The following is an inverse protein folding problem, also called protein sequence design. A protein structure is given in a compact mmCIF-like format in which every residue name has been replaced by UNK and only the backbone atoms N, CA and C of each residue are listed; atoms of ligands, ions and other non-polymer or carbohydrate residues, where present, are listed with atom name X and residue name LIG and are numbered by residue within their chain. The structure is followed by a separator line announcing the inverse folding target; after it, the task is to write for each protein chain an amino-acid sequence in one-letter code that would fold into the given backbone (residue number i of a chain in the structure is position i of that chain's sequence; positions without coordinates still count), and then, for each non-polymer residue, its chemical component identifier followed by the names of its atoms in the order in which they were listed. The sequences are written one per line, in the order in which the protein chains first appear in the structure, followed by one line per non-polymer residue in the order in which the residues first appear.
data_IF_996919390546
#
_entry.id   IF_996919390546
#
_cell.length_a   1.000
_cell.length_b   1.000
_cell.length_c   1.000
_cell.angle_alpha   90.00
_cell.angle_beta   90.00
_cell.angle_gamma   90.00
#
_symmetry.space_group_name_H-M   'P 1'
#
loop_
_entity.id
_entity.type
_entity.pdbx_description
1 polymer ?
#
# COMPACT_ATOMS: atom_id res chain seq x y z
N UNK A 1 3.24 7.04 3.25
CA UNK A 1 1.81 6.63 2.40
C UNK A 1 2.10 6.43 1.27
N UNK A 2 2.71 7.77 0.83
CA UNK A 2 2.22 8.56 -0.55
C UNK A 2 3.06 7.42 -1.39
N UNK A 3 3.97 6.82 -1.38
CA UNK A 3 4.72 5.36 -2.13
C UNK A 3 3.69 4.56 -2.15
N UNK A 4 2.87 3.80 -1.46
CA UNK A 4 1.99 3.08 -1.89
C UNK A 4 1.03 3.54 -2.08
N UNK A 5 0.14 4.30 -2.16
CA UNK A 5 -0.70 5.40 -3.13
C UNK A 5 -0.29 5.29 -4.37
N UNK A 6 0.73 5.62 -4.53
CA UNK A 6 1.04 5.55 -6.06
C UNK A 6 1.13 4.63 -6.80
N UNK A 7 1.81 3.94 -6.06
CA UNK A 7 2.15 2.34 -6.82
C UNK A 7 0.45 1.72 -7.28
N UNK A 8 -0.36 1.90 -6.75
CA UNK A 8 -1.47 1.23 -6.62
C UNK A 8 -2.30 2.37 -7.78
N UNK A 9 -1.91 3.42 -7.85
CA UNK A 9 -2.64 4.53 -9.11
C UNK A 9 -1.81 4.09 -10.36
N UNK A 10 -0.53 4.03 -10.28
CA UNK A 10 0.37 3.43 -11.60
C UNK A 10 0.11 1.75 -12.14
N UNK A 11 -0.91 0.97 -11.31
CA UNK A 11 -0.99 -0.36 -11.33
C UNK A 11 -1.36 -0.48 -12.87
N UNK A 12 -1.20 -1.85 -13.44
CA UNK A 12 -1.81 -2.19 -14.88
C UNK A 12 -2.15 -3.12 -14.79
N UNK A 13 -1.68 -4.42 -13.39
CA UNK A 13 -2.37 -5.57 -12.77
C UNK A 13 -3.50 -5.49 -11.77
N UNK A 14 -4.73 -6.12 -11.75
CA UNK A 14 -5.51 -6.10 -11.04
C UNK A 14 -4.56 -7.35 -9.79
N UNK A 15 -5.13 -7.30 -8.23
CA UNK A 15 -4.66 -8.27 -7.55
C UNK A 15 -5.61 -7.34 -6.04
N UNK A 16 -5.35 -8.77 -5.41
CA UNK A 16 -6.38 -8.48 -3.80
C UNK A 16 -5.55 -9.06 -3.25
N UNK A 17 -5.73 -7.95 -1.84
CA UNK A 17 -5.21 -8.60 -0.74
C UNK A 17 -5.99 -7.82 0.81
N UNK A 18 -5.57 -8.37 1.63
CA UNK A 18 -6.17 -7.76 2.75
C UNK A 18 -4.34 -8.13 4.30
N UNK A 19 -3.98 -6.65 4.22
CA UNK A 19 -3.31 -6.79 5.03
C UNK A 19 -3.64 -6.23 6.14
N UNK A 20 -3.38 -6.51 7.76
CA UNK A 20 -3.73 -6.31 8.76
C UNK A 20 -1.87 -5.85 9.66
N UNK A 21 -2.03 -4.29 9.74
CA UNK A 21 -1.09 -3.60 10.68
C UNK A 21 -1.22 -3.42 12.14
N UNK A 22 -0.45 -3.93 12.79
CA UNK A 22 -0.16 -3.27 14.51
C UNK A 22 0.38 -2.15 13.99
N UNK A 23 -0.07 -1.27 14.70
CA UNK A 23 0.47 0.48 14.29
C UNK A 23 0.34 0.81 15.91
N UNK A 24 1.38 1.44 16.75
CA UNK A 24 1.47 1.52 17.46
C UNK A 24 1.02 3.29 17.38
N UNK A 25 0.26 3.98 18.75
CA UNK A 25 -0.67 5.19 18.66
C UNK A 25 0.84 6.83 18.01
N UNK A 26 1.82 6.39 18.22
CA UNK A 26 2.48 7.33 18.13
C UNK A 26 3.00 8.36 16.53
N UNK A 27 2.76 7.53 16.01
CA UNK A 27 2.48 8.20 14.50
C UNK A 27 0.83 8.55 14.18
N UNK A 28 0.40 9.67 13.51
CA UNK A 28 -0.89 10.08 13.42
C UNK A 28 -0.69 9.70 11.44
N UNK A 29 -1.08 8.33 11.05
CA UNK A 29 -1.55 8.19 9.92
C UNK A 29 -2.93 8.65 9.24
N UNK A 30 -3.42 9.38 8.40
CA UNK A 30 -4.74 8.96 8.05
C UNK A 30 -5.45 8.15 7.04
N UNK A 31 -6.44 7.42 7.49
CA UNK A 31 -7.13 6.61 6.38
C UNK A 31 -7.27 7.29 5.73
N UNK A 32 -7.27 6.69 4.09
CA UNK A 32 -7.74 7.09 3.07
C UNK A 32 -8.46 5.66 1.99
N UNK A 33 -9.05 5.94 0.81
CA UNK A 33 -9.54 5.44 0.10
C UNK A 33 -9.33 6.00 -1.30
N UNK A 34 -8.73 5.26 -2.00
CA UNK A 34 -8.45 5.40 -3.51
C UNK A 34 -9.08 4.97 -4.52
N UNK A 35 -9.09 4.83 -5.90
CA UNK A 35 -9.92 4.15 -6.85
C UNK A 35 -9.21 4.08 -8.05
N UNK A 36 -8.45 2.40 -8.20
CA UNK A 36 -8.02 2.71 -9.72
C UNK A 36 -9.44 2.33 -10.82
N UNK A 37 -9.71 3.08 -11.90
CA UNK A 37 -10.25 2.71 -12.62
C UNK A 37 -9.54 1.77 -14.20
N UNK A 38 -8.73 1.96 -13.82
CA UNK A 38 -7.48 1.08 -15.10
C UNK A 38 -8.23 -0.23 -14.72
N UNK A 39 -7.85 -1.06 -13.35
CA UNK A 39 -7.66 -2.34 -13.09
C UNK A 39 -8.97 -2.56 -12.62
N UNK A 40 -10.38 -1.21 -12.25
CA UNK A 40 -11.78 -1.57 -11.53
C UNK A 40 -11.45 -2.06 -10.27
N UNK A 41 -10.54 -1.54 -9.68
CA UNK A 41 -10.04 -1.30 -7.79
C UNK A 41 -10.14 -0.28 -7.08
N UNK A 42 -10.41 -0.62 -6.11
CA UNK A 42 -10.24 0.08 -4.88
C UNK A 42 -8.77 -0.67 -3.81
N UNK A 43 -8.53 0.65 -3.19
CA UNK A 43 -7.34 0.65 -1.73
C UNK A 43 -7.79 1.46 -0.90
N UNK A 44 -8.61 1.11 0.09
CA UNK A 44 -8.44 0.88 1.57
C UNK A 44 -7.68 1.30 2.66
N UNK A 45 -7.37 2.35 3.26
CA UNK A 45 -6.35 2.06 4.70
C UNK A 45 -7.42 2.85 5.58
N UNK A 46 -7.95 2.18 6.58
CA UNK A 46 -8.15 2.39 7.70
C UNK A 46 -8.35 2.05 9.19
N UNK A 47 -8.65 2.50 9.77
CA UNK A 47 -8.44 2.34 11.83
C UNK A 47 -9.63 1.25 11.95
N UNK A 48 -8.94 0.11 12.49
CA UNK A 48 -10.62 -0.65 12.98
C UNK A 48 -10.62 -0.82 14.43
N UNK A 49 -8.88 -0.64 14.95
CA UNK A 49 -9.08 -0.67 17.16
C UNK A 49 -8.00 0.75 16.82
N UNK A 50 -7.71 0.46 18.21
CA UNK A 50 -7.06 1.27 18.60
C UNK A 50 -5.22 0.73 18.30
N UNK A 51 -5.07 -0.56 17.58
CA UNK A 51 -3.20 -0.77 17.33
C UNK A 51 -3.42 -0.98 15.68
N UNK A 52 -5.16 -1.55 15.64
CA UNK A 52 -5.02 -2.49 14.16
C UNK A 52 -5.92 -2.06 12.68
N UNK A 53 -4.88 -1.38 12.76
CA UNK A 53 -5.21 -0.96 10.69
C UNK A 53 -5.61 -2.32 10.00
N UNK A 54 -6.25 -1.91 8.75
CA UNK A 54 -6.35 -2.73 7.83
C UNK A 54 -6.11 -1.60 6.50
N UNK A 55 -5.26 -2.53 5.52
CA UNK A 55 -5.18 -2.02 4.14
C UNK A 55 -5.66 -3.20 3.37
N UNK A 56 -6.95 -2.99 2.50
CA UNK A 56 -7.71 -3.29 1.54
C UNK A 56 -7.40 -3.28 0.41
N UNK A 57 -7.04 -3.94 -0.73
CA UNK A 57 -7.26 -4.29 -1.80
C UNK A 57 -8.13 -4.94 -2.57
N UNK A 58 -9.37 -4.35 -3.50
CA UNK A 58 -9.88 -5.39 -3.85
C UNK A 58 -10.91 -4.72 -5.22
N UNK A 59 -11.89 -5.48 -5.53
CA UNK A 59 -12.58 -5.28 -6.61
C UNK A 59 -13.53 -4.54 -6.35
N UNK A 60 -14.03 -3.17 -7.03
CA UNK A 60 -15.00 -2.35 -7.04
C UNK A 60 -16.43 -2.88 -6.96
N UNK A 61 -16.92 -3.98 -7.49
CA UNK A 61 -17.68 -5.01 -7.33
C UNK A 61 -17.79 -5.80 -6.90
N UNK A 62 -17.26 -5.83 -5.49
CA UNK A 62 -17.21 -7.07 -4.65
C UNK A 62 -18.44 -7.49 -4.07
N UNK A 63 -17.97 -8.20 -3.56
CA UNK A 63 -19.06 -9.37 -2.65
C UNK A 63 -18.86 -8.81 -1.36
N UNK A 64 -19.88 -7.92 -0.51
CA UNK A 64 -19.51 -7.16 0.15
C UNK A 64 -19.24 -8.42 1.57
N UNK A 65 -20.62 -9.04 1.81
CA UNK A 65 -20.25 -10.17 2.89
C UNK A 65 -19.39 -11.12 3.05
N UNK A 66 -18.74 -11.27 1.49
CA UNK A 66 -17.37 -12.21 1.61
C UNK A 66 -16.55 -11.41 1.98
N UNK A 67 -16.57 -10.56 1.65
CA UNK A 67 -15.29 -9.54 2.33
C UNK A 67 -15.28 -9.01 3.42
N UNK A 68 -16.62 -8.78 4.29
CA UNK A 68 -16.32 -8.69 5.42
C UNK A 68 -15.92 -9.80 6.24
N UNK A 69 -16.05 -10.99 6.16
CA UNK A 69 -15.76 -12.31 6.77
C UNK A 69 -14.27 -12.42 6.76
N UNK A 70 -13.72 -11.94 5.59
CA UNK A 70 -12.48 -12.40 5.09
C UNK A 70 -11.37 -11.05 5.81
N UNK A 71 -11.97 -9.98 5.92
CA UNK A 71 -11.59 -8.92 7.13
C UNK A 71 -11.34 -9.07 8.48
N UNK A 72 -12.50 -9.85 8.81
CA UNK A 72 -12.66 -10.11 10.15
C UNK A 72 -11.90 -11.31 10.53
N UNK A 73 -11.49 -12.10 10.02
CA UNK A 73 -10.70 -13.48 9.88
C UNK A 73 -9.00 -12.74 9.89
N UNK A 74 -8.93 -11.99 9.08
CA UNK A 74 -7.53 -10.77 9.31
C UNK A 74 -6.92 -10.27 10.77
N UNK A 75 -8.31 -9.72 11.10
CA UNK A 75 -8.05 -9.04 12.52
C UNK A 75 -7.76 -10.09 13.34
N UNK A 76 -8.77 -11.14 13.54
CA UNK A 76 -8.49 -12.49 14.37
C UNK A 76 -7.33 -12.93 14.45
N UNK A 77 -6.87 -13.42 13.32
CA UNK A 77 -5.36 -13.52 13.17
C UNK A 77 -4.23 -13.10 13.80
N UNK A 78 -4.65 -11.82 13.55
CA UNK A 78 -3.10 -10.91 13.90
C UNK A 78 -3.77 -11.12 15.38
N UNK A 79 -5.11 -11.64 16.68
CA UNK A 79 -4.77 -11.28 17.91
C UNK A 79 -4.45 -12.81 18.44
N UNK A 80 -4.92 -13.53 17.68
CA UNK A 80 -4.59 -15.52 17.59
C UNK A 80 -3.86 -16.33 17.30
N UNK A 81 -3.12 -15.47 17.77
CA UNK A 81 -1.71 -17.16 18.38
C UNK A 81 -1.10 -17.84 16.73
N UNK A 82 0.33 -16.78 16.28
CA UNK A 82 0.66 -16.87 15.20
C UNK A 82 1.27 -17.99 15.35
N UNK A 83 0.69 -19.50 14.52
CA UNK A 83 1.07 -20.76 14.39
C UNK A 83 2.23 -20.67 12.87
N UNK A 84 2.01 -19.92 11.87
CA UNK A 84 2.61 -19.60 10.47
C UNK A 84 2.39 -18.06 10.38
N UNK A 85 3.07 -16.76 11.20
CA UNK A 85 3.21 -15.93 11.23
C UNK A 85 4.60 -15.23 10.19
N UNK A 86 4.75 -14.90 9.12
CA UNK A 86 5.91 -14.16 8.81
C UNK A 86 5.62 -12.76 9.32
N UNK A 87 6.48 -12.47 9.98
CA UNK A 87 6.62 -10.80 10.79
C UNK A 87 7.27 -10.12 9.50
N UNK A 88 7.28 -9.00 9.00
CA UNK A 88 8.05 -8.63 8.26
C UNK A 88 7.98 -7.06 9.35
N UNK A 89 9.18 -6.55 9.30
CA UNK A 89 9.45 -5.65 10.26
C UNK A 89 10.37 -4.29 9.37
N UNK A 90 9.69 -3.38 8.77
CA UNK A 90 10.53 -2.31 8.12
C UNK A 90 10.79 -1.44 9.28
N UNK A 91 12.32 -1.21 9.26
CA UNK A 91 12.87 -0.10 9.78
C UNK A 91 12.52 1.54 9.15
N UNK A 92 12.34 2.67 10.16
CA UNK A 92 12.41 3.96 9.14
C UNK A 92 13.32 4.28 7.78
N UNK A 93 14.27 3.59 7.90
CA UNK A 93 15.41 3.63 7.02
C UNK A 93 14.53 3.00 5.60
N UNK A 94 13.93 1.87 5.47
CA UNK A 94 13.66 1.21 4.81
C UNK A 94 12.18 1.50 4.06
N UNK A 95 11.72 2.48 4.48
CA UNK A 95 10.48 3.54 4.01
C UNK A 95 10.82 5.06 2.94
N UNK A 96 11.75 4.49 1.84
CA UNK A 96 11.34 5.55 0.95
C UNK A 96 12.76 6.18 0.79
N UNK A 97 13.98 5.70 -0.01
CA UNK A 97 14.96 6.29 -0.62
C UNK A 97 14.88 5.65 -1.99
N UNK A 98 13.93 6.22 -3.08
CA UNK A 98 13.56 5.25 -3.89
C UNK A 98 13.66 6.01 -5.28
N UNK A 99 13.93 7.35 -5.49
CA UNK A 99 13.43 8.09 -6.89
C UNK A 99 14.73 8.95 -6.70
N UNK A 100 15.90 8.23 -7.44
CA UNK A 100 17.04 9.14 -7.77
C UNK A 100 16.62 9.85 -9.49
N UNK A 101 16.48 10.99 -8.73
CA UNK A 101 16.31 12.27 -10.00
C UNK A 101 17.30 11.55 -11.38
N UNK A 102 16.84 10.97 -12.20
CA UNK A 102 18.07 10.94 -13.69
C UNK A 102 17.62 11.97 -14.44
N UNK A 103 18.26 13.41 -13.44
CA UNK A 103 18.26 14.18 -14.40
C UNK A 103 19.61 14.52 -15.25
N UNK A 104 19.85 13.61 -16.06
CA UNK A 104 20.68 13.87 -17.28
C UNK A 104 20.20 13.09 -18.50
N UNK A 105 19.25 14.62 -18.72
CA UNK A 105 19.14 14.20 -20.31
C UNK A 105 20.64 14.99 -21.34
N UNK A 106 20.40 14.24 -22.61
CA UNK A 106 22.01 14.05 -23.57
C UNK A 106 21.92 15.52 -23.37
N UNK A 107 23.40 15.80 -22.83
CA UNK A 107 24.24 17.22 -23.79
C UNK A 107 24.52 17.28 -24.65
N UNK A 108 23.82 18.57 -25.54
CA UNK A 108 24.12 18.23 -26.78
C UNK A 108 25.41 18.77 -27.15
N UNK A 109 25.63 18.14 -28.94
CA UNK A 109 26.92 18.64 -29.12
C UNK A 109 27.26 19.73 -29.71
N UNK A 110 28.65 19.98 -29.23
CA UNK A 110 29.39 21.39 -29.32
C UNK A 110 29.38 21.35 -31.27
N UNK A 111 28.95 22.63 -31.78
CA UNK A 111 29.24 22.69 -33.28
C UNK A 111 30.94 23.16 -33.28
N UNK A 112 31.46 23.09 -34.29
CA UNK A 112 32.72 23.12 -34.51
C UNK A 112 32.78 24.33 -34.86
N UNK A 113 34.16 25.64 -34.36
CA UNK A 113 34.65 26.44 -34.14
C UNK A 113 34.59 26.65 -36.30
N UNK A 114 34.95 27.76 -36.87
CA UNK A 114 34.77 27.61 -37.99
C UNK A 114 37.04 28.43 -37.70
#
# INVERSE_FOLDING_TARGET
MEGIKGSFVTASEPANFIISIWHSSFYVIEPFELKNNLTGERLTFRRMDEYIWLLVRCPIGREEDKWTNWEEEAIEWQCCRQQNCISITFSDRDIGEGMAEENEGPSEPKKPKK
#
